data_IF_566250745931
#
_entry.id   IF_566250745931
#
_cell.length_a   1.000
_cell.length_b   1.000
_cell.length_c   1.000
_cell.angle_alpha   90.00
_cell.angle_beta   90.00
_cell.angle_gamma   90.00
#
_symmetry.space_group_name_H-M   'P 1'
#
loop_
_entity.id
_entity.type
_entity.pdbx_description
1 polymer ?
#
# COMPACT_ATOMS: atom_id res chain seq x y z
N UNK A 1 20.65 7.19 5.08
CA UNK A 1 18.88 7.16 5.16
C UNK A 1 18.43 6.31 5.85
N UNK A 2 17.69 6.26 7.07
CA UNK A 2 17.72 5.34 7.93
C UNK A 2 15.95 5.12 7.31
N UNK A 3 15.46 3.89 7.15
CA UNK A 3 14.11 3.90 6.82
C UNK A 3 13.43 3.27 7.94
N UNK A 4 12.52 4.68 8.75
CA UNK A 4 12.07 4.88 9.83
C UNK A 4 11.06 4.29 9.88
N UNK A 5 10.15 3.76 8.80
CA UNK A 5 9.02 2.66 8.88
C UNK A 5 8.59 1.46 9.13
N UNK A 6 9.76 0.85 9.70
CA UNK A 6 9.69 -0.71 9.34
C UNK A 6 10.42 -1.53 11.06
N UNK A 7 10.69 0.03 12.01
CA UNK A 7 11.26 -0.27 12.96
C UNK A 7 10.83 -0.70 14.24
N UNK A 8 9.29 0.03 14.14
CA UNK A 8 8.25 -0.68 15.08
C UNK A 8 8.06 -2.22 15.20
N UNK A 9 7.67 -2.27 14.14
CA UNK A 9 6.91 -3.41 13.75
C UNK A 9 8.40 -4.97 14.23
N UNK A 10 9.19 -4.29 14.10
CA UNK A 10 10.51 -5.20 14.14
C UNK A 10 11.08 -5.21 16.00
N UNK A 11 10.42 -4.13 16.54
CA UNK A 11 11.70 -4.00 17.89
C UNK A 11 10.87 -5.16 18.36
N UNK A 12 12.39 -5.52 19.40
CA UNK A 12 11.96 -6.50 20.70
C UNK A 12 11.28 -6.10 21.50
N UNK A 13 10.75 -4.59 21.93
CA UNK A 13 9.49 -4.06 22.80
C UNK A 13 7.78 -4.64 22.42
N UNK A 14 7.71 -4.67 21.01
CA UNK A 14 6.50 -4.60 20.08
C UNK A 14 6.22 -5.93 19.91
N UNK A 15 7.46 -7.02 19.32
CA UNK A 15 7.63 -8.32 19.18
C UNK A 15 6.89 -9.31 20.73
N UNK A 16 8.16 -8.39 21.69
CA UNK A 16 7.76 -9.01 23.28
C UNK A 16 6.03 -8.68 23.43
N UNK A 17 5.70 -7.74 23.29
CA UNK A 17 4.48 -7.79 23.98
C UNK A 17 3.31 -7.92 22.61
N UNK A 18 3.15 -8.31 21.79
CA UNK A 18 2.76 -8.96 20.77
C UNK A 18 3.01 -11.28 21.26
N UNK A 19 3.77 -11.02 21.42
CA UNK A 19 3.90 -12.49 22.37
C UNK A 19 2.95 -12.74 23.52
N UNK A 20 3.19 -12.05 24.73
CA UNK A 20 2.92 -11.99 25.55
C UNK A 20 1.60 -11.36 25.72
N UNK A 21 0.76 -10.74 25.05
CA UNK A 21 -0.55 -10.01 24.94
C UNK A 21 -1.21 -10.67 23.94
N UNK A 22 -1.17 -11.17 23.16
CA UNK A 22 -1.53 -11.63 21.57
C UNK A 22 -0.84 -12.98 21.25
N UNK A 23 -0.86 -14.30 22.15
CA UNK A 23 -0.22 -14.97 21.52
C UNK A 23 -0.75 -15.87 20.72
N UNK A 24 -2.06 -16.10 20.42
CA UNK A 24 -3.05 -16.59 19.35
C UNK A 24 -2.59 -15.98 17.78
N UNK A 25 -1.87 -14.75 17.28
CA UNK A 25 -1.57 -14.04 16.55
C UNK A 25 0.05 -14.18 15.84
N UNK A 26 -0.30 -14.42 14.72
CA UNK A 26 1.13 -15.03 14.20
C UNK A 26 1.61 -13.33 12.89
N UNK A 27 2.67 -12.84 13.61
CA UNK A 27 3.23 -12.52 13.20
C UNK A 27 3.69 -12.72 12.05
N UNK A 28 3.26 -12.25 10.51
CA UNK A 28 4.35 -12.62 9.37
C UNK A 28 4.82 -11.22 8.94
N UNK A 29 6.44 -11.57 8.55
CA UNK A 29 7.02 -9.90 8.00
C UNK A 29 6.97 -10.34 6.79
N UNK A 30 6.88 -9.16 5.79
CA UNK A 30 6.79 -9.18 4.25
C UNK A 30 8.25 -8.57 4.45
N UNK A 31 8.71 -9.03 3.34
CA UNK A 31 10.41 -8.57 2.68
C UNK A 31 10.33 -6.97 1.90
N UNK A 32 11.16 -5.99 2.49
CA UNK A 32 11.64 -4.91 1.81
C UNK A 32 11.22 -4.42 0.01
N UNK A 33 10.44 -3.91 -0.07
CA UNK A 33 10.01 -3.68 -1.48
C UNK A 33 8.99 -4.61 -1.54
N UNK A 34 8.12 -5.57 -1.12
CA UNK A 34 7.36 -6.21 -1.61
C UNK A 34 6.24 -5.88 -1.08
N UNK A 35 5.50 -4.65 -0.26
CA UNK A 35 4.28 -3.79 -0.27
C UNK A 35 3.21 -4.13 -0.69
N UNK A 36 3.96 -3.25 -1.98
CA UNK A 36 3.01 -3.27 -3.28
C UNK A 36 2.20 -4.29 -3.83
N UNK A 37 3.07 -5.78 -3.46
CA UNK A 37 2.48 -6.98 -3.85
C UNK A 37 2.17 -7.99 -2.64
N UNK A 38 2.24 -7.82 -1.48
CA UNK A 38 2.30 -8.61 -0.18
C UNK A 38 0.81 -7.53 0.78
N UNK A 39 0.90 -6.90 0.68
CA UNK A 39 -0.40 -6.35 1.85
C UNK A 39 -1.06 -6.06 0.89
N UNK A 40 -2.31 -6.94 1.48
CA UNK A 40 -3.92 -6.73 0.77
C UNK A 40 -4.15 -5.27 1.03
N UNK A 41 -3.74 -4.55 1.79
CA UNK A 41 -4.14 -3.11 1.98
C UNK A 41 -4.13 -1.99 1.02
N UNK A 42 -2.45 -2.37 0.55
CA UNK A 42 -1.91 -1.92 -0.41
C UNK A 42 -2.19 -2.25 -1.83
N UNK A 43 -2.27 -3.32 -1.78
CA UNK A 43 -2.82 -4.08 -3.20
C UNK A 43 -4.13 -3.25 -4.05
N UNK A 44 -5.00 -4.09 -2.78
CA UNK A 44 -6.73 -3.61 -2.84
C UNK A 44 -7.33 -2.38 -2.25
N UNK A 45 -7.21 -2.61 -1.05
CA UNK A 45 -8.24 -1.67 -0.09
C UNK A 45 -7.84 -0.20 -0.10
N UNK A 46 -6.79 0.25 -0.45
CA UNK A 46 -5.95 1.57 -0.21
C UNK A 46 -6.21 2.77 -1.40
N UNK A 47 -6.80 1.48 -2.83
CA UNK A 47 -6.98 2.43 -3.68
C UNK A 47 -8.53 2.81 -3.61
N UNK A 48 -9.18 2.03 -3.16
CA UNK A 48 -10.42 2.45 -2.72
C UNK A 48 -11.04 3.33 -1.84
N UNK A 49 -10.08 3.00 -0.81
CA UNK A 49 -9.88 4.26 0.43
C UNK A 49 -9.98 5.46 -0.04
N UNK A 50 -8.41 5.48 -0.79
CA UNK A 50 -8.21 7.00 -1.55
C UNK A 50 -8.93 7.69 -2.64
N UNK A 51 -9.36 6.72 -3.31
CA UNK A 51 -10.92 7.15 -4.30
C UNK A 51 -12.21 7.99 -3.33
N UNK A 52 -12.81 7.08 -2.31
CA UNK A 52 -13.51 7.07 -1.61
C UNK A 52 -13.35 8.33 -0.82
N UNK A 53 -12.12 8.82 -0.26
CA UNK A 53 -11.82 9.85 0.32
C UNK A 53 -11.59 10.73 -0.63
N UNK A 54 -11.27 10.97 -1.63
CA UNK A 54 -11.32 12.05 -3.10
C UNK A 54 -12.37 12.89 -3.22
N UNK A 55 -13.69 11.36 -3.63
CA UNK A 55 -14.90 12.35 -4.08
C UNK A 55 -15.54 12.31 -2.88
N UNK A 56 -15.87 12.12 -1.59
CA UNK A 56 -15.94 12.81 -0.13
C UNK A 56 -15.69 14.10 -0.23
N UNK A 57 -14.47 14.07 -0.24
CA UNK A 57 -13.90 15.67 -0.11
C UNK A 57 -14.66 16.82 -0.85
N UNK A 58 -14.62 16.45 -2.06
CA UNK A 58 -14.93 16.75 -3.57
C UNK A 58 -16.43 17.51 -3.60
N UNK A 59 -17.24 16.58 -3.13
CA UNK A 59 -18.77 16.59 -3.01
C UNK A 59 -18.73 17.24 -1.60
N UNK A 60 -17.98 17.50 -0.92
CA UNK A 60 -18.75 18.38 0.72
C UNK A 60 -17.95 19.79 -0.25
N UNK A 61 -16.53 19.88 -1.08
CA UNK A 61 -16.67 21.09 -1.44
C UNK A 61 -17.90 21.93 -2.30
N UNK A 62 -17.99 21.15 -2.96
CA UNK A 62 -19.37 21.47 -4.36
C UNK A 62 -20.29 21.33 -3.55
N UNK A 63 -20.76 21.01 -2.57
CA UNK A 63 -22.05 21.30 -2.09
C UNK A 63 -22.05 22.60 -1.14
N UNK A 64 -20.97 23.18 -0.19
CA UNK A 64 -20.27 24.57 0.23
C UNK A 64 -20.55 25.56 -1.11
N UNK A 65 -19.92 25.72 -2.10
CA UNK A 65 -19.92 25.96 -2.65
C UNK A 65 -20.94 26.61 -3.66
N UNK A 66 -21.55 25.57 -4.00
CA UNK A 66 -23.26 25.82 -4.33
C UNK A 66 -24.31 26.12 -3.49
N UNK A 67 -24.02 25.99 -2.21
CA UNK A 67 -24.66 26.54 -1.00
C UNK A 67 -24.68 28.26 -1.10
N UNK A 68 -23.27 28.73 -1.34
CA UNK A 68 -22.81 30.07 -1.19
C UNK A 68 -23.26 31.01 -2.99
N UNK A 69 -23.37 29.99 -3.63
CA UNK A 69 -23.72 30.36 -4.91
C UNK A 69 -24.81 31.07 -4.79
N UNK A 70 -25.61 29.82 -4.87
CA UNK A 70 -27.24 30.06 -4.44
C UNK A 70 -28.21 31.08 -3.45
N UNK A 71 -27.12 31.56 -2.28
CA UNK A 71 -27.29 32.38 -1.16
C UNK A 71 -26.94 34.08 -2.10
N UNK A 72 -25.76 34.06 -3.27
CA UNK A 72 -25.63 34.81 -3.40
C UNK A 72 -24.50 35.86 -2.63
N UNK A 73 -23.55 34.69 -2.13
CA UNK A 73 -22.80 35.48 -1.14
C UNK A 73 -21.28 35.21 -2.11
N UNK A 74 -20.26 35.92 -1.41
CA UNK A 74 -19.01 35.52 -1.61
C UNK A 74 -18.35 34.28 -1.28
N UNK A 75 -17.63 33.42 -2.45
CA UNK A 75 -17.13 32.09 -2.71
C UNK A 75 -15.99 32.30 -2.21
N UNK A 76 -15.90 31.93 -0.55
CA UNK A 76 -14.42 31.75 0.15
C UNK A 76 -15.05 30.42 1.08
N UNK A 77 -13.64 29.87 0.87
CA UNK A 77 -13.77 28.41 1.31
C UNK A 77 -13.28 28.55 2.88
N UNK A 78 -13.42 28.38 4.13
CA UNK A 78 -12.79 28.11 5.42
C UNK A 78 -12.04 26.85 5.25
N UNK A 79 -10.51 27.05 4.81
CA UNK A 79 -9.52 26.36 4.96
C UNK A 79 -9.12 25.70 6.15
N UNK A 80 -9.30 26.32 7.49
CA UNK A 80 -9.12 26.48 8.90
C UNK A 80 -8.72 24.75 9.08
N UNK A 81 -7.81 24.89 10.18
CA UNK A 81 -7.36 22.84 9.84
C UNK A 81 -8.32 22.56 11.14
N UNK A 82 -9.28 23.62 11.89
CA UNK A 82 -10.57 22.65 12.91
C UNK A 82 -11.67 22.65 11.98
N UNK A 83 -11.72 23.50 10.85
CA UNK A 83 -13.19 23.04 9.83
C UNK A 83 -12.63 21.56 9.20
N UNK A 84 -11.28 21.85 8.58
CA UNK A 84 -10.94 20.80 7.86
C UNK A 84 -10.67 19.09 8.51
N UNK A 85 -10.50 19.46 9.51
CA UNK A 85 -10.84 18.18 10.51
C UNK A 85 -12.16 17.81 10.91
N UNK A 86 -12.94 18.18 11.16
CA UNK A 86 -14.29 17.78 11.33
C UNK A 86 -14.70 17.53 10.23
N UNK A 87 -14.78 17.96 9.02
CA UNK A 87 -15.10 17.69 7.58
C UNK A 87 -14.39 15.95 7.55
N UNK A 88 -13.05 16.16 6.91
CA UNK A 88 -12.30 14.89 7.14
C UNK A 88 -12.64 13.80 7.88
N UNK A 89 -13.30 13.94 9.20
CA UNK A 89 -14.18 12.75 9.42
C UNK A 89 -14.92 11.89 9.15
N UNK A 90 -15.94 13.45 8.40
CA UNK A 90 -17.06 12.64 8.00
C UNK A 90 -16.72 11.91 6.63
N UNK A 91 -15.45 12.34 5.87
CA UNK A 91 -14.62 11.64 4.74
C UNK A 91 -14.35 10.04 4.78
N UNK A 92 -13.65 9.92 5.97
CA UNK A 92 -13.15 8.53 6.23
C UNK A 92 -14.05 7.90 7.09
N UNK A 93 -15.18 8.08 7.53
CA UNK A 93 -16.59 7.35 7.84
C UNK A 93 -16.96 6.58 6.89
N UNK A 94 -17.17 8.21 5.73
CA UNK A 94 -17.75 7.23 3.98
C UNK A 94 -16.85 6.49 3.57
N UNK A 95 -15.56 6.34 3.22
CA UNK A 95 -14.71 5.47 2.97
C UNK A 95 -14.48 4.37 3.74
N UNK A 96 -14.53 4.71 4.89
CA UNK A 96 -14.98 3.54 5.83
C UNK A 96 -15.77 2.06 5.32
N UNK A 97 -16.85 2.77 5.85
CA UNK A 97 -18.19 2.05 4.92
C UNK A 97 -17.62 1.29 3.10
N UNK A 98 -17.02 2.43 2.56
CA UNK A 98 -16.87 2.14 1.40
C UNK A 98 -16.26 0.94 1.04
N UNK A 99 -15.46 0.65 1.81
CA UNK A 99 -13.80 -0.18 2.02
C UNK A 99 -14.46 -1.71 2.95
N UNK A 100 -15.11 -1.41 3.85
CA UNK A 100 -15.92 -2.57 4.55
C UNK A 100 -16.72 -3.65 4.04
N UNK A 101 -16.00 -3.55 2.83
CA UNK A 101 -17.01 -4.97 1.78
C UNK A 101 -16.19 -5.75 1.99
N UNK A 102 -17.16 -7.45 2.49
CA UNK A 102 -16.23 -8.63 2.50
C UNK A 102 -15.73 -9.13 1.21
N UNK A 103 -16.41 -8.91 0.15
CA UNK A 103 -15.97 -9.27 -1.21
C UNK A 103 -14.30 -8.43 -1.83
N UNK A 104 -14.34 -7.32 -1.40
CA UNK A 104 -12.94 -6.32 -1.77
C UNK A 104 -12.19 -7.22 -1.16
N UNK A 105 -12.53 -7.50 0.41
CA UNK A 105 -10.94 -8.02 1.56
C UNK A 105 -10.74 -8.87 0.60
N UNK A 106 -11.38 -10.32 0.63
CA UNK A 106 -11.43 -11.04 -0.27
C UNK A 106 -10.77 -10.97 -1.43
N UNK A 107 -10.81 -9.81 -2.35
CA UNK A 107 -9.80 -9.80 -3.59
C UNK A 107 -8.95 -9.56 -3.15
N UNK A 108 -8.38 -8.72 -2.26
CA UNK A 108 -7.87 -7.63 -2.09
C UNK A 108 -6.52 -8.78 -1.30
N UNK A 109 -6.75 -9.72 -0.79
CA UNK A 109 -5.75 -10.98 -0.65
C UNK A 109 -5.83 -11.47 -1.94
N UNK A 110 -6.58 -11.91 -2.84
CA UNK A 110 -6.40 -12.93 -4.13
C UNK A 110 -5.31 -12.40 -4.94
N UNK A 111 -5.24 -11.13 -5.02
CA UNK A 111 -4.52 -10.22 -5.84
C UNK A 111 -3.17 -10.29 -5.24
N UNK A 112 -2.72 -10.55 -4.34
CA UNK A 112 -1.59 -10.49 -3.67
C UNK A 112 -0.92 -12.07 -4.42
N UNK A 113 -0.70 -11.86 -4.88
CA UNK A 113 -0.02 -13.04 -5.73
C UNK A 113 1.45 -13.20 -6.00
N UNK A 114 2.27 -14.06 -6.36
CA UNK A 114 3.21 -14.63 -6.82
C UNK A 114 3.52 -15.99 -7.64
N UNK A 115 3.74 -15.69 -8.70
CA UNK A 115 3.48 -17.06 -9.44
C UNK A 115 2.33 -17.84 -9.26
N UNK A 116 2.18 -18.95 -9.04
CA UNK A 116 0.84 -19.65 -8.64
C UNK A 116 0.22 -19.19 -7.73
N UNK A 117 0.77 -19.03 -6.54
CA UNK A 117 0.53 -18.18 -5.08
C UNK A 117 -0.40 -17.52 -4.72
N UNK A 118 -1.16 -17.23 -3.98
CA UNK A 118 -1.46 -15.73 -3.58
C UNK A 118 -2.01 -15.75 -2.42
N UNK A 119 -1.68 -15.24 -1.24
CA UNK A 119 -2.79 -14.80 0.18
C UNK A 119 -4.20 -15.17 0.63
N UNK A 120 -4.80 -15.83 -0.45
CA UNK A 120 -5.92 -15.99 -0.55
C UNK A 120 -6.17 -17.86 0.06
N UNK A 121 -7.11 -17.72 1.03
CA UNK A 121 -7.07 -19.50 1.64
C UNK A 121 -7.30 -20.34 0.63
N UNK A 122 -7.69 -19.91 -0.58
CA UNK A 122 -8.39 -20.84 -1.87
C UNK A 122 -5.77 -21.14 -1.61
N UNK A 123 -5.46 -20.81 -2.01
CA UNK A 123 -4.28 -21.13 -2.46
C UNK A 123 -3.38 -21.75 -1.10
N UNK A 124 -3.54 -21.34 -0.06
CA UNK A 124 -3.23 -22.67 1.14
C UNK A 124 -4.30 -24.17 0.69
N UNK A 125 -5.06 -23.77 0.27
CA UNK A 125 -6.07 -25.35 0.16
C UNK A 125 -5.70 -26.35 -1.01
N UNK A 126 -5.55 -25.41 -2.29
CA UNK A 126 -4.91 -26.18 -3.20
C UNK A 126 -3.79 -27.57 -3.15
N UNK A 127 -4.56 -28.79 -4.01
CA UNK A 127 -3.43 -30.05 -3.78
C UNK A 127 -1.85 -29.27 -4.09
N UNK A 128 -1.56 -29.09 -5.11
CA UNK A 128 -0.47 -28.49 -5.76
C UNK A 128 0.40 -27.53 -4.14
N UNK A 129 -0.28 -27.17 -3.39
CA UNK A 129 0.18 -26.25 -2.67
C UNK A 129 0.66 -27.29 -1.84
N UNK A 130 -0.56 -27.83 -1.11
CA UNK A 130 -0.43 -29.07 0.17
C UNK A 130 1.00 -29.66 0.01
N UNK A 131 0.91 -30.41 -1.46
CA UNK A 131 2.00 -31.39 -2.19
C UNK A 131 3.52 -30.50 -2.20
N UNK A 132 3.64 -29.30 -2.27
CA UNK A 132 4.52 -28.28 -2.23
C UNK A 132 5.05 -28.35 -0.63
N UNK A 133 4.17 -28.21 -0.10
CA UNK A 133 4.07 -27.52 1.48
C UNK A 133 4.55 -29.57 2.50
N UNK A 134 3.98 -30.20 1.89
CA UNK A 134 4.83 -31.43 1.96
C UNK A 134 6.31 -32.22 1.64
N UNK A 135 6.19 -31.86 0.08
CA UNK A 135 7.91 -31.95 0.12
C UNK A 135 9.06 -30.61 1.01
N UNK A 136 8.33 -29.68 0.97
CA UNK A 136 9.19 -28.63 1.78
C UNK A 136 9.82 -28.74 3.13
N UNK A 137 8.57 -29.52 3.74
CA UNK A 137 9.35 -30.36 5.27
C UNK A 137 9.99 -31.58 5.14
N UNK A 138 9.71 -32.35 3.90
CA UNK A 138 11.07 -33.23 3.92
C UNK A 138 12.60 -32.90 3.41
N UNK A 139 12.45 -32.13 2.36
CA UNK A 139 13.52 -31.54 1.44
C UNK A 139 13.95 -30.64 2.32
N UNK A 140 13.79 -29.58 3.88
CA UNK A 140 14.40 -28.52 4.00
C UNK A 140 14.85 -28.72 5.36
N UNK A 141 15.25 -29.85 6.23
CA UNK A 141 14.96 -30.01 7.24
C UNK A 141 15.42 -28.82 8.32
N UNK A 142 16.46 -27.80 8.05
CA UNK A 142 16.29 -26.73 8.75
C UNK A 142 15.57 -25.74 9.29
N UNK A 143 14.44 -25.53 8.17
CA UNK A 143 13.71 -24.92 8.11
C UNK A 143 12.71 -25.43 8.57
N UNK A 144 12.07 -27.13 8.40
CA UNK A 144 11.37 -27.53 9.32
C UNK A 144 11.82 -27.38 10.84
N UNK A 145 12.76 -27.49 11.11
CA UNK A 145 13.61 -27.26 12.79
C UNK A 145 12.87 -25.85 13.10
N UNK A 146 12.98 -25.15 12.42
CA UNK A 146 12.71 -23.58 12.86
C UNK A 146 11.33 -24.10 12.92
N UNK A 147 10.61 -24.04 11.92
CA UNK A 147 8.60 -24.07 12.11
C UNK A 147 8.40 -25.12 13.47
N UNK A 148 9.36 -26.31 13.55
CA UNK A 148 8.71 -27.24 15.03
C UNK A 148 8.87 -26.54 16.26
N UNK A 149 10.14 -25.58 16.05
CA UNK A 149 11.00 -25.73 17.56
C UNK A 149 10.13 -24.49 17.98
N UNK A 150 9.35 -23.35 17.03
CA UNK A 150 8.70 -22.09 17.40
C UNK A 150 7.28 -22.42 18.50
N UNK A 151 6.73 -23.74 18.42
CA UNK A 151 5.55 -24.02 18.85
C UNK A 151 6.10 -24.70 20.20
N UNK A 152 7.20 -24.91 20.63
CA UNK A 152 7.37 -25.21 22.15
C UNK A 152 8.16 -25.03 23.24
N UNK A 153 9.02 -24.15 22.78
CA UNK A 153 9.72 -23.41 24.03
C UNK A 153 9.72 -22.09 24.35
N UNK A 154 9.15 -21.66 25.36
CA UNK A 154 9.24 -20.63 26.21
C UNK A 154 11.01 -20.46 26.09
N UNK A 155 11.65 -18.97 25.08
CA UNK A 155 12.82 -19.12 25.52
C UNK A 155 13.34 -18.99 26.81
N UNK A 156 13.59 -19.61 27.71
CA UNK A 156 14.50 -19.42 28.51
C UNK A 156 15.92 -18.75 28.90
N UNK A 157 15.90 -17.53 28.63
CA UNK A 157 16.01 -16.33 29.29
C UNK A 157 17.19 -16.31 30.42
N UNK A 158 18.23 -17.26 30.16
CA UNK A 158 18.68 -17.96 31.33
C UNK A 158 19.44 -16.82 31.91
N UNK A 159 18.63 -16.30 32.84
CA UNK A 159 19.68 -15.79 34.43
C UNK A 159 21.00 -15.17 33.92
N UNK A 160 21.31 -14.41 33.79
CA UNK A 160 23.12 -13.84 34.11
C UNK A 160 22.73 -12.40 34.56
N UNK A 161 22.00 -12.13 35.33
CA UNK A 161 22.12 -10.66 36.33
C UNK A 161 21.94 -11.37 37.52
N UNK A 162 23.63 -11.17 37.99
CA UNK A 162 24.18 -11.52 39.36
C UNK A 162 23.10 -10.21 40.38
N UNK A 163 23.01 -10.91 41.84
CA UNK A 163 22.48 -10.41 42.76
C UNK A 163 23.02 -8.71 42.91
N UNK A 164 21.33 -8.10 43.14
CA UNK A 164 21.38 -6.64 43.91
C UNK A 164 20.23 -6.53 44.52
N UNK A 165 20.39 -6.40 45.92
CA UNK A 165 19.74 -5.66 47.19
C UNK A 165 18.03 -5.81 46.97
N UNK A 166 17.22 -6.49 48.07
CA UNK A 166 15.92 -5.65 48.43
C UNK A 166 16.16 -4.53 48.56
N UNK A 167 14.21 -4.22 48.38
CA UNK A 167 13.76 -3.38 48.81
C UNK A 167 12.22 -3.82 48.84
N UNK A 168 11.78 -3.61 50.20
CA UNK A 168 10.42 -3.65 50.52
C UNK A 168 9.56 -2.38 49.52
N UNK A 169 8.20 -2.70 49.35
CA UNK A 169 7.40 -1.75 49.41
C UNK A 169 5.89 -3.09 48.77
N UNK A 170 5.03 -3.44 49.78
CA UNK A 170 3.83 -2.54 50.29
C UNK A 170 2.64 -2.66 49.37
N UNK A 171 1.81 -3.66 49.41
CA UNK A 171 0.82 -3.90 49.00
C UNK A 171 -0.43 -2.75 49.01
N UNK A 172 -0.75 -2.03 47.94
CA UNK A 172 -2.14 -1.85 48.35
C UNK A 172 -3.36 -2.31 46.93
N UNK A 173 -4.73 -2.86 47.42
CA UNK A 173 -5.80 -3.47 47.29
C UNK A 173 -6.26 -2.13 46.85
N UNK A 174 -6.89 -2.27 44.82
CA UNK A 174 -7.65 -1.54 44.39
C UNK A 174 -8.76 -2.04 43.69
N UNK A 175 -9.90 -1.79 44.51
CA UNK A 175 -11.28 -2.43 43.90
C UNK A 175 -11.87 -1.48 42.65
N UNK A 176 -11.44 -2.51 41.53
CA UNK A 176 -12.54 -1.71 40.48
C UNK A 176 -14.06 -2.30 40.06
N UNK A 177 -14.56 -1.63 40.16
CA UNK A 177 -15.67 -0.93 39.90
C UNK A 177 -16.44 -1.09 38.80
N UNK A 178 -17.16 -2.43 38.29
CA UNK A 178 -17.79 -2.83 36.97
C UNK A 178 -18.78 -1.33 36.87
N UNK A 179 -19.02 -0.47 35.53
CA UNK A 179 -20.11 0.19 35.23
C UNK A 179 -20.50 -0.22 34.17
N UNK A 180 -21.92 -0.40 34.23
CA UNK A 180 -22.44 -0.77 33.10
C UNK A 180 -22.42 -0.26 31.96
N UNK A 181 -22.15 -0.81 30.39
CA UNK A 181 -21.59 -0.17 29.35
C UNK A 181 -23.27 -0.02 28.71
N UNK A 182 -24.03 0.94 28.47
CA UNK A 182 -25.08 1.79 28.11
C UNK A 182 -25.24 1.11 26.16
N UNK A 183 -25.88 0.48 26.02
CA UNK A 183 -26.42 0.32 24.41
C UNK A 183 -25.37 1.48 23.74
N UNK A 184 -25.48 1.35 22.61
CA UNK A 184 -24.85 1.95 21.68
C UNK A 184 -25.78 2.18 20.64
N UNK A 185 -26.97 3.24 20.73
CA UNK A 185 -28.24 3.56 19.82
C UNK A 185 -27.16 3.85 18.27
N UNK A 186 -27.30 2.84 17.39
CA UNK A 186 -26.82 3.30 16.03
C UNK A 186 -27.58 4.85 15.85
N UNK A 187 -26.69 5.33 15.48
CA UNK A 187 -27.04 7.35 15.15
C UNK A 187 -27.19 6.72 13.69
N UNK A 188 -28.12 6.42 13.27
CA UNK A 188 -28.33 6.63 11.48
C UNK A 188 -28.27 7.84 11.03
N UNK A 189 -27.10 7.94 10.49
CA UNK A 189 -26.55 9.27 9.53
C UNK A 189 -27.34 9.02 7.96
N UNK A 190 -28.72 9.63 8.05
CA UNK A 190 -29.38 9.61 6.85
C UNK A 190 -28.65 10.01 5.54
N UNK A 191 -27.99 9.30 4.84
CA UNK A 191 -27.35 9.89 3.44
C UNK A 191 -28.40 10.45 2.66
N UNK A 192 -29.08 11.62 2.74
CA UNK A 192 -29.98 12.36 1.83
C UNK A 192 -28.97 13.18 1.09
N UNK A 193 -28.30 13.24 1.04
CA UNK A 193 -27.18 13.79 -0.32
C UNK A 193 -27.45 13.84 -1.70
N UNK A 194 -28.33 14.70 -2.07
CA UNK A 194 -28.41 14.53 -3.08
C UNK A 194 -27.08 14.23 -4.44
N UNK A 195 -27.68 12.91 -5.23
CA UNK A 195 -26.68 12.33 -6.38
C UNK A 195 -26.68 13.19 -7.40
N UNK A 196 -25.48 14.26 -6.55
CA UNK A 196 -24.25 15.16 -7.47
C UNK A 196 -23.60 14.06 -8.15
N UNK A 197 -23.67 13.71 -9.54
CA UNK A 197 -22.92 12.92 -10.51
C UNK A 197 -21.82 13.84 -11.35
N UNK A 198 -21.01 14.53 -10.14
CA UNK A 198 -19.90 15.06 -11.00
C UNK A 198 -19.03 14.16 -12.00
N UNK A 199 -19.14 14.42 -12.87
CA UNK A 199 -18.77 13.93 -14.40
C UNK A 199 -17.48 13.49 -14.60
N UNK A 200 -16.47 13.87 -13.52
CA UNK A 200 -14.83 14.36 -13.47
C UNK A 200 -14.59 12.21 -12.44
N UNK A 201 -14.97 12.39 -11.22
CA UNK A 201 -15.07 11.54 -10.63
C UNK A 201 -15.58 9.78 -11.29
N UNK A 202 -14.61 8.95 -11.26
CA UNK A 202 -14.96 7.36 -11.36
C UNK A 202 -16.07 6.98 -10.38
N UNK A 203 -17.30 6.80 -10.29
CA UNK A 203 -17.57 5.93 -9.09
C UNK A 203 -16.73 4.63 -8.40
N UNK A 204 -17.28 4.87 -7.20
CA UNK A 204 -15.95 4.05 -6.10
C UNK A 204 -16.98 2.28 -6.22
N UNK A 205 -18.22 1.97 -6.65
CA UNK A 205 -18.60 1.42 -7.08
C UNK A 205 -17.61 0.19 -8.01
N UNK A 206 -17.86 1.58 -9.09
CA UNK A 206 -16.92 0.59 -10.56
C UNK A 206 -15.33 0.67 -10.48
N UNK A 207 -14.82 1.36 -9.10
CA UNK A 207 -13.58 0.77 -8.69
C UNK A 207 -13.57 -0.42 -8.23
N UNK A 208 -14.36 -0.81 -6.88
CA UNK A 208 -14.24 -1.90 -6.62
C UNK A 208 -14.59 -3.02 -7.48
N UNK A 209 -15.66 -2.74 -8.71
CA UNK A 209 -16.02 -3.62 -9.44
C UNK A 209 -14.99 -4.02 -10.77
N UNK A 210 -14.10 -3.04 -10.63
CA UNK A 210 -12.69 -3.72 -11.79
C UNK A 210 -11.58 -4.23 -10.32
N UNK A 211 -11.87 -3.92 -9.40
CA UNK A 211 -10.88 -4.88 -8.45
C UNK A 211 -11.05 -5.78 -8.60
N UNK A 212 -12.59 -6.52 -8.35
CA UNK A 212 -13.21 -7.83 -8.61
C UNK A 212 -12.86 -8.66 -9.28
N UNK A 213 -12.78 -7.80 -10.93
CA UNK A 213 -13.02 -8.06 -11.92
C UNK A 213 -11.81 -8.65 -12.42
N UNK A 214 -10.17 -8.03 -11.77
CA UNK A 214 -9.24 -8.04 -12.19
C UNK A 214 -8.90 -7.29 -13.53
N UNK A 215 -9.92 -6.41 -13.71
CA UNK A 215 -10.14 -5.60 -15.00
C UNK A 215 -10.35 -6.21 -16.13
N UNK A 216 -10.91 -7.43 -16.16
CA UNK A 216 -11.27 -8.36 -17.46
C UNK A 216 -12.69 -7.75 -17.97
N UNK A 217 -13.47 -7.10 -17.03
CA UNK A 217 -14.70 -6.58 -17.44
C UNK A 217 -14.31 -4.99 -17.71
N UNK A 218 -14.73 -4.53 -18.82
CA UNK A 218 -14.79 -3.24 -19.42
C UNK A 218 -15.71 -2.70 -18.82
N UNK A 219 -15.48 -1.88 -18.22
CA UNK A 219 -16.47 -0.67 -17.68
C UNK A 219 -16.79 0.45 -18.39
N UNK A 220 -18.04 0.44 -19.13
CA UNK A 220 -18.49 1.31 -19.94
C UNK A 220 -18.41 2.64 -19.73
N UNK A 221 -17.50 3.42 -20.76
CA UNK A 221 -17.22 4.64 -20.20
C UNK A 221 -16.19 4.85 -19.96
N UNK A 222 -14.90 3.44 -19.49
CA UNK A 222 -13.76 4.20 -18.42
C UNK A 222 -12.43 2.96 -19.09
N UNK A 223 -11.36 3.37 -19.10
CA UNK A 223 -10.26 2.74 -19.47
C UNK A 223 -9.05 2.80 -18.21
N UNK A 224 -8.93 1.83 -18.50
CA UNK A 224 -6.96 1.28 -17.79
C UNK A 224 -6.02 2.35 -18.12
N UNK A 225 -5.91 3.28 -17.81
CA UNK A 225 -4.20 3.76 -17.75
C UNK A 225 -3.10 3.02 -17.50
N UNK A 226 -1.96 3.87 -18.43
CA UNK A 226 -0.79 2.79 -18.29
C UNK A 226 -0.30 2.40 -16.94
N UNK A 227 -0.55 3.12 -15.73
CA UNK A 227 -0.63 3.23 -14.36
C UNK A 227 -1.28 2.54 -13.62
N UNK A 228 -2.60 1.49 -14.19
CA UNK A 228 -3.61 0.94 -14.44
C UNK A 228 -5.05 1.63 -13.19
N UNK A 229 -5.23 3.02 -12.72
CA UNK A 229 -5.75 4.09 -12.47
C UNK A 229 -6.97 3.92 -14.01
N UNK A 230 -8.41 3.98 -13.47
CA UNK A 230 -9.60 4.37 -14.16
C UNK A 230 -9.43 5.76 -14.29
N UNK A 231 -9.81 5.69 -15.74
CA UNK A 231 -10.01 7.28 -16.51
C UNK A 231 -11.18 7.29 -17.20
N UNK A 232 -11.95 8.43 -17.80
CA UNK A 232 -13.27 7.75 -18.33
C UNK A 232 -12.12 8.67 -19.80
N UNK A 233 -13.36 7.41 -20.66
CA UNK A 233 -13.03 7.84 -22.17
C UNK A 233 -12.97 8.88 -22.55
N UNK A 234 -13.61 10.07 -22.14
CA UNK A 234 -13.70 11.85 -22.59
C UNK A 234 -12.93 12.18 -22.49
N UNK A 235 -11.53 11.71 -20.98
CA UNK A 235 -10.73 12.12 -20.72
C UNK A 235 -9.38 11.74 -21.57
N UNK A 236 -9.20 10.86 -22.09
CA UNK A 236 -8.58 10.43 -22.92
C UNK A 236 -8.26 10.74 -24.53
N UNK A 237 -9.32 11.88 -24.83
CA UNK A 237 -9.46 12.69 -26.27
C UNK A 237 -8.19 13.65 -26.65
N UNK A 238 -7.21 13.70 -27.44
CA UNK A 238 -6.06 13.77 -27.62
C UNK A 238 -5.97 15.55 -27.70
N UNK A 239 -5.48 15.59 -26.40
CA UNK A 239 -4.80 17.62 -25.78
C UNK A 239 -3.99 17.75 -27.05
N UNK A 240 -3.32 17.21 -28.36
CA UNK A 240 -3.08 18.11 -29.44
C UNK A 240 -4.39 17.70 -30.75
N UNK A 241 -5.85 17.15 -30.22
CA UNK A 241 -6.71 18.35 -31.32
C UNK A 241 -6.91 19.58 -31.11
N UNK A 242 -6.54 20.06 -32.57
CA UNK A 242 -6.61 21.68 -32.71
C UNK A 242 -7.85 22.14 -32.51
N UNK A 243 -7.50 22.95 -31.41
CA UNK A 243 -8.80 24.09 -30.95
C UNK A 243 -9.03 25.26 -31.56
N UNK A 244 -9.81 25.29 -32.09
CA UNK A 244 -9.92 26.36 -32.66
C UNK A 244 -9.45 27.96 -32.43
N UNK A 245 -8.66 28.55 -33.30
CA UNK A 245 -8.24 30.08 -32.49
C UNK A 245 -9.18 30.71 -32.20
N UNK A 246 -8.99 30.75 -30.84
CA UNK A 246 -10.24 32.19 -30.63
C UNK A 246 -9.41 33.33 -30.06
N UNK A 247 -9.53 33.89 -30.26
CA UNK A 247 -9.08 35.46 -29.63
C UNK A 247 -7.88 36.14 -29.01
N UNK A 248 -6.89 35.76 -29.24
CA UNK A 248 -5.94 37.34 -28.21
C UNK A 248 -6.33 38.16 -27.51
N UNK A 249 -6.46 38.12 -26.47
CA UNK A 249 -6.46 39.01 -25.56
C UNK A 249 -5.14 39.24 -24.89
N UNK A 250 -4.87 40.67 -24.04
CA UNK A 250 -3.36 40.96 -24.09
C UNK A 250 -2.77 39.96 -22.54
N UNK A 251 -1.59 40.19 -22.35
CA UNK A 251 -0.98 39.19 -21.56
C UNK A 251 -0.74 39.94 -20.39
N UNK A 252 -1.09 39.31 -19.25
CA UNK A 252 -0.47 40.10 -18.15
C UNK A 252 0.76 39.31 -17.66
N UNK A 253 1.92 39.93 -17.48
CA UNK A 253 3.28 38.71 -16.67
C UNK A 253 3.05 37.60 -15.93
N UNK A 254 3.69 36.45 -16.25
CA UNK A 254 3.30 35.24 -14.74
C UNK A 254 4.31 35.81 -13.70
N UNK A 255 4.09 35.97 -12.65
CA UNK A 255 4.93 35.62 -11.20
C UNK A 255 4.98 34.19 -11.12
N UNK A 256 6.91 34.20 -11.21
CA UNK A 256 7.03 32.67 -11.38
C UNK A 256 7.20 32.08 -9.84
N UNK A 257 5.84 31.54 -9.47
CA UNK A 257 6.38 31.07 -8.38
C UNK A 257 6.66 29.27 -8.58
N UNK A 258 8.19 29.40 -7.85
CA UNK A 258 8.72 28.21 -8.13
C UNK A 258 8.54 27.04 -7.18
N UNK A 259 7.71 26.21 -7.70
CA UNK A 259 7.53 24.89 -7.41
C UNK A 259 8.58 23.89 -8.47
N UNK A 260 9.56 23.77 -7.35
CA UNK A 260 10.64 22.42 -7.72
C UNK A 260 10.16 21.45 -8.61
N UNK A 261 10.32 21.27 -9.94
CA UNK A 261 10.48 19.89 -10.41
C UNK A 261 11.22 18.75 -9.95
N UNK A 262 10.90 17.91 -9.44
CA UNK A 262 11.51 16.56 -8.77
C UNK A 262 11.90 16.11 -10.28
N UNK A 263 12.81 16.12 -10.91
CA UNK A 263 13.15 14.89 -11.86
C UNK A 263 12.65 13.32 -11.46
N UNK A 264 11.72 12.85 -11.75
CA UNK A 264 11.35 11.62 -11.43
C UNK A 264 12.28 10.82 -12.52
N UNK A 265 12.86 10.14 -11.61
CA UNK A 265 14.10 9.03 -11.83
C UNK A 265 13.16 7.91 -12.67
N UNK A 266 13.59 7.19 -13.95
CA UNK A 266 12.65 5.96 -14.08
C UNK A 266 12.51 4.80 -13.68
N UNK A 267 11.46 4.20 -12.89
CA UNK A 267 11.70 2.55 -11.87
C UNK A 267 12.75 1.92 -12.89
N UNK A 268 13.64 1.73 -12.13
CA UNK A 268 13.73 0.08 -12.63
C UNK A 268 13.37 -0.83 -12.99
N UNK A 269 13.12 -1.66 -14.11
CA UNK A 269 12.52 -2.51 -14.10
C UNK A 269 13.53 -3.71 -13.80
N UNK A 270 13.03 -4.33 -12.73
CA UNK A 270 13.60 -5.51 -12.41
C UNK A 270 13.95 -6.71 -13.05
N UNK A 271 14.62 -7.04 -13.83
CA UNK A 271 14.77 -8.76 -14.67
C UNK A 271 14.16 -9.64 -13.58
N UNK A 272 14.10 -10.65 -14.24
CA UNK A 272 13.39 -11.65 -13.34
C UNK A 272 13.89 -12.83 -12.66
N UNK A 273 15.14 -12.61 -12.76
CA UNK A 273 15.99 -13.65 -12.20
C UNK A 273 16.35 -13.74 -10.59
N UNK A 274 15.57 -14.15 -9.94
CA UNK A 274 16.43 -14.64 -8.55
C UNK A 274 16.86 -15.88 -8.93
N UNK A 275 18.55 -15.71 -8.59
CA UNK A 275 18.91 -16.85 -8.49
C UNK A 275 19.21 -17.32 -6.88
N UNK A 276 19.39 -18.43 -6.40
CA UNK A 276 19.24 -18.47 -4.80
C UNK A 276 20.87 -19.00 -5.02
N UNK A 277 22.21 -18.09 -4.50
CA UNK A 277 23.34 -18.44 -4.36
C UNK A 277 23.35 -20.08 -2.80
N UNK A 278 23.88 -20.95 -3.50
CA UNK A 278 23.61 -22.22 -2.29
C UNK A 278 24.66 -22.23 -1.13
N UNK A 279 25.53 -21.26 -1.88
CA UNK A 279 27.18 -21.27 -1.03
C UNK A 279 27.48 -20.54 -0.01
N UNK A 280 26.78 -19.61 0.79
CA UNK A 280 26.06 -18.58 2.15
C UNK A 280 26.62 -19.62 3.19
N UNK A 281 27.54 -20.31 3.63
CA UNK A 281 28.33 -20.80 4.39
C UNK A 281 28.18 -19.51 5.63
N UNK A 282 27.21 -19.58 6.76
CA UNK A 282 27.21 -18.54 7.89
C UNK A 282 28.59 -18.13 8.00
N UNK A 283 28.23 -16.64 8.21
CA UNK A 283 28.65 -15.61 8.94
C UNK A 283 27.51 -14.68 9.83
N UNK A 284 27.46 -15.27 10.86
CA UNK A 284 26.25 -14.44 11.96
C UNK A 284 26.25 -13.19 12.19
N UNK A 285 26.96 -12.31 11.23
CA UNK A 285 26.79 -10.51 11.00
C UNK A 285 27.35 -10.06 9.96
N UNK A 286 27.01 -10.93 8.87
CA UNK A 286 27.44 -9.92 7.56
C UNK A 286 26.10 -9.47 7.06
N UNK A 287 25.83 -8.23 6.84
CA UNK A 287 25.07 -7.16 6.37
C UNK A 287 25.39 -7.54 4.97
N UNK A 288 24.29 -8.03 3.88
CA UNK A 288 24.16 -7.96 2.43
C UNK A 288 24.42 -7.09 1.87
N UNK A 289 26.50 -6.73 1.16
CA UNK A 289 26.95 -6.24 0.69
C UNK A 289 26.48 -6.42 -0.59
N UNK A 290 26.09 -5.42 -1.68
CA UNK A 290 26.22 -4.92 -3.22
C UNK A 290 27.25 -6.00 -3.36
N UNK A 291 27.65 -6.84 -4.28
CA UNK A 291 28.74 -6.46 -5.12
C UNK A 291 28.35 -5.79 -6.89
N UNK A 292 28.53 -4.50 -7.10
CA UNK A 292 28.62 -4.20 -8.16
C UNK A 292 30.00 -4.81 -8.94
N UNK A 293 29.08 -5.48 -10.03
CA UNK A 293 30.09 -6.30 -11.01
C UNK A 293 30.05 -4.88 -12.09
N UNK A 294 30.90 -3.62 -12.13
CA UNK A 294 31.28 -3.22 -13.46
C UNK A 294 31.26 -3.79 -15.13
N UNK A 295 30.01 -4.66 -15.85
CA UNK A 295 30.59 -4.72 -17.07
C UNK A 295 31.16 -3.88 -17.48
N UNK A 296 32.84 -4.11 -18.09
CA UNK A 296 33.26 -3.86 -19.15
C UNK A 296 32.55 -3.60 -20.38
N UNK A 297 32.47 -2.69 -21.05
CA UNK A 297 31.91 -2.75 -22.44
C UNK A 297 33.68 -2.48 -23.57
N UNK A 298 34.00 -3.23 -23.83
CA UNK A 298 34.49 -3.09 -24.76
C UNK A 298 34.20 -2.71 -26.17
N UNK A 299 34.54 -1.48 -26.44
CA UNK A 299 34.55 -0.59 -27.80
C UNK A 299 35.46 -1.43 -29.25
N UNK A 300 34.99 -2.91 -30.30
CA UNK A 300 35.91 -2.23 -30.98
C UNK A 300 36.18 -1.32 -31.78
N UNK A 301 37.62 -0.75 -32.06
CA UNK A 301 37.94 -0.02 -32.94
C UNK A 301 38.25 -0.72 -34.09
N UNK A 302 37.35 -0.21 -35.44
CA UNK A 302 37.59 -0.58 -36.61
C UNK A 302 38.70 -0.13 -37.36
N UNK A 303 40.17 -0.40 -37.58
CA UNK A 303 41.09 -0.28 -38.26
C UNK A 303 41.40 -0.63 -39.25
N UNK A 304 41.34 0.07 -40.23
CA UNK A 304 41.97 0.31 -41.75
C UNK A 304 43.21 -0.92 -42.00
N UNK A 305 42.91 -1.60 -42.70
CA UNK A 305 44.38 -2.01 -44.12
C UNK A 305 44.04 -2.61 -44.98
N UNK A 306 44.50 -1.62 -45.96
CA UNK A 306 44.46 -1.78 -47.06
C UNK A 306 46.12 -2.86 -47.74
N UNK A 307 45.61 -3.42 -49.11
CA UNK A 307 46.46 -3.90 -50.00
C UNK A 307 46.04 -4.74 -50.98
N UNK A 308 46.75 -4.01 -52.08
CA UNK A 308 46.81 -4.05 -53.30
C UNK A 308 47.26 -5.61 -54.34
N UNK A 309 46.31 -6.19 -54.60
CA UNK A 309 47.13 -7.18 -55.96
C UNK A 309 46.21 -7.15 -57.01
N UNK A 310 45.97 -6.63 -58.16
CA UNK A 310 46.12 -7.45 -59.30
C UNK A 310 46.55 -5.97 -60.61
N UNK A 311 47.25 -6.52 -61.39
CA UNK A 311 47.46 -6.33 -63.20
C UNK A 311 47.55 -4.71 -63.21
#
# INVERSE_FOLDING_TARGET
MYPWGSLVHKSEGFLGWMKKTHPNIILIFILGNCTSVFQPLDVGVQRVLKQSFKRSAHADIVAEISGKLAAGSSVTLDMSLPVLRDRALGWIVKAYHDINKPALVKKAFELCRVKEYNLSQESLTKPSTLQALSILKTSHLELRAKLTNDDTAPDSVTKKQTSRAKAKNSTSKAEVEEEDIDEEEEMAFTDDIGTYNDSCDVPVEDVIEHIITEGAEEIDGLVAGEDGSLMRLAEVEDPDAEVPDVCTLENPQPEELGRGKQLKKPSKLWEKDWVYNEDDTVDKNSYITRKVVAGQNSKAVSGQNSKNLKA
#
